data_IF_337191026572
#
_entry.id   IF_337191026572
#
_cell.length_a   1.000
_cell.length_b   1.000
_cell.length_c   1.000
_cell.angle_alpha   90.00
_cell.angle_beta   90.00
_cell.angle_gamma   90.00
#
_symmetry.space_group_name_H-M   'P 1'
#
loop_
_entity.id
_entity.type
_entity.pdbx_description
1 polymer ?
#
# COMPACT_ATOMS: atom_id res chain seq x y z
N UNK A 1 -2.62 1.93 -37.30
CA UNK A 1 -3.57 2.10 -37.11
C UNK A 1 -4.60 0.68 -36.80
N UNK A 2 -3.72 -0.57 -36.87
CA UNK A 2 -4.43 -1.45 -35.97
C UNK A 2 -4.08 -0.92 -34.57
N UNK A 3 -3.08 -1.20 -34.27
CA UNK A 3 -2.34 -1.11 -32.54
C UNK A 3 -3.93 -0.22 -31.85
N UNK A 4 -4.25 1.45 -32.54
CA UNK A 4 -5.20 1.89 -31.80
C UNK A 4 -6.39 1.86 -32.04
N UNK A 5 -7.05 1.62 -33.31
CA UNK A 5 -8.15 1.00 -33.95
C UNK A 5 -9.08 -0.24 -33.43
N UNK A 6 -8.03 -0.97 -33.70
CA UNK A 6 -8.37 -2.70 -33.28
C UNK A 6 -7.98 -3.27 -31.92
N UNK A 7 -6.60 -2.94 -31.46
CA UNK A 7 -6.50 -3.48 -29.92
C UNK A 7 -6.57 -2.58 -29.12
N UNK A 8 -6.82 -0.91 -28.95
CA UNK A 8 -6.98 -0.06 -28.01
C UNK A 8 -5.65 0.31 -27.01
N UNK A 9 -4.52 -0.23 -28.47
CA UNK A 9 -3.08 -0.09 -27.71
C UNK A 9 -3.01 1.60 -28.17
N UNK A 10 -2.27 2.32 -26.78
CA UNK A 10 -1.82 3.83 -27.56
C UNK A 10 -0.09 3.45 -27.25
N UNK A 11 0.33 4.16 -27.82
CA UNK A 11 1.97 3.55 -28.23
C UNK A 11 2.55 4.20 -27.44
N UNK A 12 3.35 3.66 -26.05
CA UNK A 12 4.05 3.94 -25.06
C UNK A 12 4.83 5.10 -24.55
N UNK A 13 4.93 6.22 -24.03
CA UNK A 13 5.73 7.16 -24.23
C UNK A 13 6.99 6.88 -23.50
N UNK A 14 8.00 6.93 -24.26
CA UNK A 14 9.17 6.46 -23.49
C UNK A 14 9.59 6.90 -22.85
N UNK A 15 9.75 8.15 -22.04
CA UNK A 15 9.91 9.00 -20.78
C UNK A 15 9.02 8.47 -19.47
N UNK A 16 7.50 8.03 -19.99
CA UNK A 16 6.33 7.43 -19.11
C UNK A 16 6.86 6.17 -18.07
N UNK A 17 7.96 5.58 -18.60
CA UNK A 17 8.47 4.15 -18.14
C UNK A 17 9.38 4.61 -16.68
N UNK A 18 10.16 5.61 -17.29
CA UNK A 18 11.08 5.90 -16.05
C UNK A 18 10.44 6.69 -14.72
N UNK A 19 9.68 7.14 -15.29
CA UNK A 19 9.00 8.36 -13.98
C UNK A 19 8.21 7.46 -13.20
N UNK A 20 7.38 6.50 -13.89
CA UNK A 20 6.58 5.23 -13.29
C UNK A 20 7.22 4.59 -12.69
N UNK A 21 8.31 3.87 -13.02
CA UNK A 21 9.61 3.64 -12.02
C UNK A 21 9.85 4.13 -10.71
N UNK A 22 10.35 5.20 -11.16
CA UNK A 22 10.66 6.47 -10.35
C UNK A 22 8.95 6.46 -9.26
N UNK A 23 8.21 7.01 -9.88
CA UNK A 23 7.35 6.66 -8.71
C UNK A 23 6.78 5.91 -7.92
N UNK A 24 6.70 4.71 -8.24
CA UNK A 24 6.64 3.26 -7.74
C UNK A 24 7.43 3.08 -6.73
N UNK A 25 8.89 3.18 -7.17
CA UNK A 25 9.84 2.52 -5.99
C UNK A 25 9.93 3.99 -4.71
N UNK A 26 9.90 5.29 -4.86
CA UNK A 26 9.94 6.03 -3.98
C UNK A 26 8.43 5.81 -3.18
N UNK A 27 7.41 4.91 -3.76
CA UNK A 27 5.79 5.22 -2.82
C UNK A 27 6.26 4.27 -2.31
N UNK A 28 7.29 2.89 -2.49
CA UNK A 28 7.29 1.96 -1.87
C UNK A 28 7.90 2.24 -0.35
N UNK A 29 9.20 2.53 -0.75
CA UNK A 29 10.28 3.26 0.10
C UNK A 29 8.92 3.67 1.28
N UNK A 30 8.82 4.75 0.91
CA UNK A 30 7.96 5.86 1.52
C UNK A 30 6.66 5.19 2.75
N UNK A 31 6.09 4.42 1.64
CA UNK A 31 4.53 3.63 2.31
C UNK A 31 5.30 2.52 3.25
N UNK A 32 6.79 1.81 3.05
CA UNK A 32 7.21 0.93 3.60
C UNK A 32 7.52 1.03 5.14
N UNK A 33 8.24 2.39 5.28
CA UNK A 33 8.78 3.23 5.97
C UNK A 33 7.75 3.62 7.32
N UNK A 34 6.57 3.29 7.01
CA UNK A 34 4.99 3.66 7.97
C UNK A 34 4.88 2.72 9.09
N UNK A 35 4.68 1.52 8.69
CA UNK A 35 5.22 0.46 9.48
C UNK A 35 6.83 0.00 10.36
N UNK A 36 7.67 0.19 9.89
CA UNK A 36 8.72 0.26 10.46
C UNK A 36 9.25 1.89 11.47
N UNK A 37 8.37 2.58 11.13
CA UNK A 37 8.81 3.79 11.85
C UNK A 37 9.06 3.73 13.40
N UNK A 38 8.32 2.74 13.98
CA UNK A 38 7.55 2.68 15.33
C UNK A 38 8.64 1.54 15.84
N UNK A 39 9.50 0.95 15.27
CA UNK A 39 10.50 -0.18 15.57
C UNK A 39 11.80 0.29 15.82
N UNK A 40 11.71 1.70 14.90
CA UNK A 40 13.08 2.86 14.96
C UNK A 40 13.38 3.47 16.21
N UNK A 41 12.07 3.82 16.89
CA UNK A 41 11.95 4.89 18.04
C UNK A 41 11.45 4.17 19.18
N UNK A 42 10.75 3.20 19.32
CA UNK A 42 10.53 2.67 20.61
C UNK A 42 11.52 1.44 20.81
N UNK A 43 11.79 1.30 22.00
CA UNK A 43 12.83 -0.57 22.65
C UNK A 43 12.29 -1.42 22.60
N UNK A 44 10.60 -1.25 22.91
CA UNK A 44 9.96 -2.21 23.74
C UNK A 44 9.41 -2.50 22.53
N UNK A 45 10.03 -4.29 21.80
CA UNK A 45 9.30 -4.79 20.40
C UNK A 45 7.86 -4.68 20.59
N UNK A 46 7.36 -5.54 21.60
CA UNK A 46 5.76 -5.26 22.00
C UNK A 46 4.95 -3.98 21.78
N UNK A 47 5.77 -3.16 22.62
CA UNK A 47 5.00 -1.43 22.24
C UNK A 47 5.31 -1.23 20.92
N UNK A 48 6.30 -1.47 19.97
CA UNK A 48 6.81 -0.66 18.92
C UNK A 48 5.41 -2.02 17.83
N UNK A 49 5.10 -2.58 18.43
CA UNK A 49 4.24 -3.64 17.35
C UNK A 49 2.93 -2.97 17.37
N UNK A 50 2.29 -2.80 18.92
CA UNK A 50 0.93 -2.30 18.97
C UNK A 50 0.85 -0.80 18.33
N UNK A 51 1.96 0.22 18.44
CA UNK A 51 1.64 1.50 17.49
C UNK A 51 2.25 1.47 16.00
N UNK A 52 2.90 0.11 15.36
CA UNK A 52 2.96 0.11 14.24
C UNK A 52 1.50 -0.55 13.22
N UNK A 53 1.09 -1.21 14.38
CA UNK A 53 -0.31 -2.27 13.78
C UNK A 53 -1.14 -0.83 13.42
N UNK A 54 -1.19 0.08 14.45
CA UNK A 54 -2.22 1.40 14.71
C UNK A 54 -2.06 2.41 13.43
N UNK A 55 -1.03 3.22 13.18
CA UNK A 55 -0.40 3.52 12.57
C UNK A 55 -0.42 3.38 10.72
N UNK A 56 0.02 1.73 11.06
CA UNK A 56 -0.31 1.30 9.86
C UNK A 56 -1.82 1.03 9.31
N UNK A 57 -2.86 0.99 10.01
CA UNK A 57 -4.14 0.87 9.54
C UNK A 57 -4.74 2.09 9.20
N UNK A 58 -3.86 2.98 10.27
CA UNK A 58 -4.18 4.69 9.77
C UNK A 58 -4.04 4.41 8.55
N UNK A 59 -2.57 4.66 8.24
CA UNK A 59 -2.36 4.15 6.89
C UNK A 59 -3.02 4.31 5.58
N UNK A 60 -3.08 2.46 6.14
CA UNK A 60 -4.24 2.03 5.12
C UNK A 60 -5.53 2.45 4.74
N UNK A 61 -6.37 3.22 5.68
CA UNK A 61 -7.93 3.95 5.78
C UNK A 61 -7.44 5.16 4.58
N UNK A 62 -6.09 5.82 5.33
CA UNK A 62 -5.97 7.31 4.42
C UNK A 62 -5.78 6.88 2.28
N UNK A 63 -4.63 6.05 2.76
CA UNK A 63 -4.38 5.70 1.47
C UNK A 63 -5.86 4.55 0.80
N UNK A 64 -6.54 4.09 0.86
CA UNK A 64 -7.42 3.66 0.50
C UNK A 64 -8.89 4.64 0.31
N UNK A 65 -9.17 5.55 0.95
CA UNK A 65 -9.49 6.49 1.05
C UNK A 65 -9.19 7.25 -0.30
N UNK A 66 -8.38 7.73 -0.46
CA UNK A 66 -7.52 8.62 -1.61
C UNK A 66 -7.74 8.33 -2.39
N UNK A 67 -7.78 6.74 -2.70
CA UNK A 67 -7.22 5.79 -3.52
C UNK A 67 -9.30 5.68 -4.04
N UNK A 68 -9.89 5.60 -3.45
CA UNK A 68 -11.36 5.71 -3.83
C UNK A 68 -11.56 6.91 -4.47
N UNK A 69 -10.94 8.31 -3.94
CA UNK A 69 -11.94 9.08 -4.71
C UNK A 69 -11.39 9.60 -5.43
N UNK A 70 -9.85 9.18 -5.86
CA UNK A 70 -9.59 9.29 -7.27
C UNK A 70 -10.33 8.61 -8.21
N UNK A 71 -10.32 7.19 -8.04
CA UNK A 71 -10.72 6.23 -9.19
C UNK A 71 -12.35 6.31 -8.99
N UNK A 72 -12.94 7.18 -8.73
CA UNK A 72 -14.85 7.37 -9.21
C UNK A 72 -15.22 6.43 -8.02
N UNK A 73 -14.96 5.65 -7.11
CA UNK A 73 -15.56 4.89 -6.12
C UNK A 73 -15.82 5.13 -5.01
N UNK A 74 -17.03 4.79 -4.45
CA UNK A 74 -16.88 5.44 -2.62
C UNK A 74 -15.78 5.39 -2.13
N UNK A 75 -14.85 6.76 -1.33
CA UNK A 75 -14.39 6.49 -0.55
C UNK A 75 -14.18 5.76 0.90
N UNK A 76 -14.79 5.88 1.57
CA UNK A 76 -15.63 5.14 2.47
C UNK A 76 -15.01 3.72 2.49
N UNK A 77 -15.91 3.07 1.43
CA UNK A 77 -15.79 1.61 1.01
C UNK A 77 -14.38 1.22 0.50
N UNK A 78 -13.69 2.03 -0.49
CA UNK A 78 -12.15 1.88 -0.97
C UNK A 78 -11.08 1.66 0.40
N UNK A 79 -11.67 2.65 1.36
CA UNK A 79 -10.57 2.51 2.60
C UNK A 79 -10.64 1.72 3.37
N UNK A 80 -12.02 1.17 3.80
CA UNK A 80 -12.73 -0.05 3.97
C UNK A 80 -12.07 -1.47 3.97
N UNK A 81 -11.76 -1.48 2.18
CA UNK A 81 -11.58 -2.36 1.47
C UNK A 81 -10.28 -2.78 1.77
N UNK A 82 -9.55 -1.34 1.80
CA UNK A 82 -8.09 -1.26 2.16
C UNK A 82 -7.70 -1.90 3.50
N UNK A 83 -7.62 -1.59 4.42
CA UNK A 83 -7.70 -2.05 5.86
C UNK A 83 -7.73 -3.46 6.09
N UNK A 84 -9.43 -4.06 5.55
CA UNK A 84 -9.83 -5.10 5.96
C UNK A 84 -8.28 -5.55 5.32
N UNK A 85 -8.57 -5.90 3.25
CA UNK A 85 -7.40 -6.62 3.15
C UNK A 85 -6.09 -6.74 3.51
N UNK A 86 -5.44 -5.67 4.01
CA UNK A 86 -3.70 -5.51 4.34
C UNK A 86 -3.78 -5.90 6.11
N UNK A 87 -5.21 -6.04 6.44
CA UNK A 87 -4.86 -6.30 8.30
C UNK A 87 -5.20 -7.86 7.90
N UNK A 88 -5.67 -8.30 7.17
CA UNK A 88 -5.98 -10.09 6.87
C UNK A 88 -4.36 -10.52 6.35
N UNK A 89 -4.09 -9.81 5.52
CA UNK A 89 -2.56 -10.07 5.10
C UNK A 89 -1.75 -9.99 6.22
N UNK A 90 -1.93 -9.00 7.15
CA UNK A 90 -0.69 -8.90 8.22
C UNK A 90 -0.85 -10.04 8.64
N UNK A 91 -2.38 -10.25 9.58
CA UNK A 91 -2.51 -11.20 10.59
C UNK A 91 -2.22 -12.25 10.16
N UNK A 92 -2.12 -12.98 8.60
CA UNK A 92 -1.63 -13.96 8.39
C UNK A 92 -0.11 -13.84 8.32
N UNK A 93 0.69 -12.97 7.87
CA UNK A 93 1.94 -12.99 7.96
C UNK A 93 2.34 -13.22 9.43
N UNK A 94 1.54 -12.48 10.69
CA UNK A 94 2.18 -12.91 11.87
C UNK A 94 1.71 -14.39 12.50
N UNK A 95 0.61 -15.09 12.19
CA UNK A 95 0.21 -15.93 12.26
C UNK A 95 1.03 -17.03 11.95
N UNK A 96 1.74 -17.26 10.68
CA UNK A 96 2.48 -18.22 10.21
C UNK A 96 3.77 -17.89 10.91
N UNK A 97 4.38 -16.52 11.15
CA UNK A 97 5.79 -16.31 11.67
C UNK A 97 5.73 -17.07 13.00
N UNK A 98 4.40 -16.73 13.65
CA UNK A 98 4.34 -17.59 15.06
C UNK A 98 4.02 -19.01 14.95
N UNK A 99 3.67 -19.57 14.25
CA UNK A 99 3.95 -20.63 14.14
C UNK A 99 5.17 -21.11 13.61
N UNK A 100 6.15 -21.04 12.99
CA UNK A 100 7.28 -21.22 12.57
C UNK A 100 8.29 -20.94 13.49
N UNK A 101 8.51 -19.85 13.77
CA UNK A 101 8.99 -19.32 14.99
C UNK A 101 8.40 -19.17 16.26
#
# INVERSE_FOLDING_TARGET
FMMRFELGLEAPEPAGARQSAGAIAGSYIAGGFIPLAPYMLFPSTLTALWVSAGVTLIALFVFGYVKGRFTGINPLRGALQTVLVGGLAAGAAFGIARLIG
#
